data_IF_422570860454
#
_entry.id   IF_422570860454
#
_cell.length_a   1.000
_cell.length_b   1.000
_cell.length_c   1.000
_cell.angle_alpha   90.00
_cell.angle_beta   90.00
_cell.angle_gamma   90.00
#
_symmetry.space_group_name_H-M   'P 1'
#
loop_
_entity.id
_entity.type
_entity.pdbx_description
1 polymer ?
#
# COMPACT_ATOMS: atom_id res chain seq x y z
N UNK A 1 -10.11 -45.23 -42.80
CA UNK A 1 -8.81 -44.40 -41.72
C UNK A 1 -8.68 -42.87 -41.49
N UNK A 2 -8.90 -42.46 -43.41
CA UNK A 2 -9.34 -41.02 -43.21
C UNK A 2 -10.74 -40.49 -42.37
N UNK A 3 -11.67 -40.76 -41.93
CA UNK A 3 -12.79 -40.60 -41.51
C UNK A 3 -11.89 -40.02 -39.65
N UNK A 4 -11.23 -41.51 -39.29
CA UNK A 4 -11.07 -40.84 -37.68
C UNK A 4 -9.84 -39.94 -37.43
N UNK A 5 -9.36 -39.30 -38.88
CA UNK A 5 -8.43 -38.41 -38.15
C UNK A 5 -9.14 -37.27 -38.29
N UNK A 6 -10.23 -36.96 -39.20
CA UNK A 6 -11.32 -35.61 -39.06
C UNK A 6 -11.62 -35.32 -37.91
N UNK A 7 -12.22 -36.56 -37.16
CA UNK A 7 -13.09 -36.49 -35.63
C UNK A 7 -11.36 -35.71 -34.79
N UNK A 8 -11.01 -36.43 -34.67
CA UNK A 8 -9.47 -36.04 -33.93
C UNK A 8 -9.04 -34.69 -34.03
N UNK A 9 -9.04 -34.43 -35.46
CA UNK A 9 -8.75 -32.89 -35.45
C UNK A 9 -9.79 -32.32 -35.04
N UNK A 10 -10.67 -32.45 -35.13
CA UNK A 10 -12.62 -31.53 -34.60
C UNK A 10 -11.80 -31.46 -33.31
N UNK A 11 -11.95 -32.45 -32.81
CA UNK A 11 -11.92 -32.48 -31.08
C UNK A 11 -10.56 -31.69 -30.22
N UNK A 12 -9.44 -31.88 -31.20
CA UNK A 12 -8.50 -30.68 -30.96
C UNK A 12 -8.41 -29.32 -31.05
N UNK A 13 -9.51 -29.43 -32.55
CA UNK A 13 -9.74 -27.46 -32.57
C UNK A 13 -10.55 -27.38 -31.56
N UNK A 14 -11.62 -28.26 -30.67
CA UNK A 14 -12.57 -27.63 -30.02
C UNK A 14 -11.41 -27.27 -28.62
N UNK A 15 -11.03 -27.86 -28.30
CA UNK A 15 -10.09 -27.94 -26.87
C UNK A 15 -9.64 -26.85 -27.17
N UNK A 16 -8.94 -26.60 -28.50
CA UNK A 16 -7.99 -25.10 -28.48
C UNK A 16 -8.75 -24.13 -28.15
N UNK A 17 -9.97 -24.32 -29.30
CA UNK A 17 -11.02 -22.66 -29.44
C UNK A 17 -11.65 -22.61 -27.75
N UNK A 18 -11.83 -23.95 -27.10
CA UNK A 18 -12.20 -23.39 -25.52
C UNK A 18 -11.15 -22.91 -24.71
N UNK A 19 -9.95 -23.16 -24.51
CA UNK A 19 -8.63 -22.83 -23.68
C UNK A 19 -8.61 -21.83 -24.16
N UNK A 20 -8.83 -21.11 -25.68
CA UNK A 20 -8.47 -19.37 -26.18
C UNK A 20 -9.77 -18.72 -25.52
N UNK A 21 -11.05 -19.14 -25.24
CA UNK A 21 -11.83 -18.49 -25.48
C UNK A 21 -11.95 -18.24 -23.76
N UNK A 22 -11.43 -19.28 -23.11
CA UNK A 22 -11.31 -19.26 -21.42
C UNK A 22 -10.45 -18.38 -21.27
N UNK A 23 -9.32 -18.42 -21.86
CA UNK A 23 -7.90 -17.62 -21.39
C UNK A 23 -8.21 -15.76 -21.70
N UNK A 24 -9.26 -15.68 -23.11
CA UNK A 24 -9.53 -14.07 -23.77
C UNK A 24 -10.71 -13.86 -22.45
N UNK A 25 -11.33 -14.60 -21.68
CA UNK A 25 -12.90 -14.69 -20.77
C UNK A 25 -12.00 -14.27 -19.69
N UNK A 26 -10.90 -14.67 -19.31
CA UNK A 26 -10.13 -14.49 -17.92
C UNK A 26 -9.60 -12.94 -18.24
N UNK A 27 -8.94 -13.51 -19.37
CA UNK A 27 -7.65 -11.92 -19.70
C UNK A 27 -8.72 -10.90 -19.81
N UNK A 28 -10.14 -10.17 -20.55
CA UNK A 28 -11.53 -9.82 -20.73
C UNK A 28 -11.69 -9.24 -19.19
N UNK A 29 -11.74 -10.44 -18.45
CA UNK A 29 -12.60 -10.23 -16.76
C UNK A 29 -11.40 -9.39 -16.33
N UNK A 30 -10.20 -9.38 -16.30
CA UNK A 30 -9.04 -8.98 -15.65
C UNK A 30 -9.20 -7.84 -16.54
N UNK A 31 -9.29 -7.67 -17.35
CA UNK A 31 -8.71 -5.85 -18.23
C UNK A 31 -10.19 -5.44 -18.12
N UNK A 32 -11.16 -5.91 -17.94
CA UNK A 32 -12.21 -4.89 -17.88
C UNK A 32 -12.70 -4.61 -16.42
N UNK A 33 -12.78 -5.09 -15.44
CA UNK A 33 -12.25 -4.88 -13.89
C UNK A 33 -11.07 -3.70 -13.87
N UNK A 34 -10.10 -3.68 -14.29
CA UNK A 34 -9.14 -2.90 -14.78
C UNK A 34 -9.33 -1.38 -15.00
N UNK A 35 -9.93 -1.59 -16.22
CA UNK A 35 -10.33 -0.63 -17.18
C UNK A 35 -12.12 0.14 -16.60
N UNK A 36 -13.00 -0.63 -16.09
CA UNK A 36 -14.38 -0.10 -15.67
C UNK A 36 -14.89 0.77 -15.35
N UNK A 37 -13.02 0.51 -13.96
CA UNK A 37 -13.66 1.67 -12.65
C UNK A 37 -11.99 2.15 -12.07
N UNK A 38 -11.29 3.04 -12.93
CA UNK A 38 -10.39 3.44 -12.31
C UNK A 38 -11.61 4.57 -11.38
N UNK A 39 -12.38 4.46 -10.74
CA UNK A 39 -12.67 5.72 -9.26
C UNK A 39 -12.01 5.81 -8.94
N UNK A 40 -10.92 6.86 -9.02
CA UNK A 40 -9.86 7.27 -7.82
C UNK A 40 -10.38 7.39 -7.05
N UNK A 41 -11.05 6.74 -5.82
CA UNK A 41 -11.30 6.85 -4.23
C UNK A 41 -10.57 7.74 -3.58
N UNK A 42 -10.86 8.87 -3.51
CA UNK A 42 -10.10 9.99 -3.21
C UNK A 42 -10.63 10.36 -1.69
N UNK A 43 -9.63 9.82 -0.49
CA UNK A 43 -10.57 9.36 1.00
C UNK A 43 -9.45 11.22 1.46
N UNK A 44 -10.26 11.77 1.49
CA UNK A 44 -9.31 13.23 2.45
C UNK A 44 -9.76 13.23 4.26
N UNK A 45 -8.46 13.33 5.01
CA UNK A 45 -8.54 13.51 6.01
C UNK A 45 -7.81 14.63 6.41
N UNK A 46 -8.23 15.73 6.91
CA UNK A 46 -7.84 17.37 6.94
C UNK A 46 -6.78 17.77 5.16
N UNK A 47 -5.73 18.17 5.73
CA UNK A 47 -4.86 18.31 4.91
C UNK A 47 -4.54 16.96 3.86
N UNK A 48 -4.88 15.72 4.26
CA UNK A 48 -3.93 14.46 3.84
C UNK A 48 -5.18 14.11 3.03
N UNK A 49 -4.65 13.48 1.68
CA UNK A 49 -5.43 12.55 0.65
C UNK A 49 -4.59 11.46 0.37
N UNK A 50 -5.83 10.51 0.68
CA UNK A 50 -5.59 9.45 0.10
C UNK A 50 -6.18 8.81 -1.62
N UNK A 51 -5.28 8.64 -2.42
CA UNK A 51 -5.71 8.26 -3.49
C UNK A 51 -4.92 7.00 -3.98
N UNK A 52 -6.10 6.21 -4.54
CA UNK A 52 -6.14 4.92 -5.24
C UNK A 52 -5.70 4.16 -5.97
N UNK A 53 -4.30 4.49 -7.08
CA UNK A 53 -4.58 4.25 -8.09
C UNK A 53 -3.03 4.06 -8.42
N UNK A 54 -1.96 2.82 -9.19
CA UNK A 54 -2.62 1.63 -8.69
C UNK A 54 -2.71 0.88 -7.61
N UNK A 55 -2.22 2.35 -6.81
CA UNK A 55 -1.65 1.46 -5.10
C UNK A 55 -2.32 2.90 -4.70
N UNK A 56 -2.45 2.74 -2.92
CA UNK A 56 -2.90 3.54 -2.31
C UNK A 56 -1.91 4.56 -1.75
N UNK A 57 -1.86 5.65 -2.09
CA UNK A 57 -0.76 6.66 -2.05
C UNK A 57 -1.37 7.98 -0.87
N UNK A 58 -0.37 8.54 -0.48
CA UNK A 58 -0.74 9.41 1.33
C UNK A 58 -0.16 10.87 0.48
N UNK A 59 -0.61 11.90 0.15
CA UNK A 59 -0.02 13.19 -0.05
C UNK A 59 -0.73 14.19 0.80
N UNK A 60 0.41 15.13 1.33
CA UNK A 60 -0.51 16.32 1.76
C UNK A 60 -0.61 17.36 0.65
N UNK A 61 -2.13 17.56 0.87
CA UNK A 61 -2.09 18.20 -0.12
C UNK A 61 -2.13 20.08 0.00
N UNK A 62 -1.92 20.92 1.25
CA UNK A 62 -1.46 21.94 2.09
C UNK A 62 0.52 22.19 1.22
N UNK A 63 1.12 21.15 1.11
CA UNK A 63 2.52 21.19 0.56
C UNK A 63 2.63 20.84 -1.11
N UNK A 64 1.36 20.15 -1.75
CA UNK A 64 1.32 19.31 -2.90
C UNK A 64 2.72 18.62 -3.00
N UNK A 65 3.16 17.73 -1.90
CA UNK A 65 3.75 16.60 -2.00
C UNK A 65 3.05 15.22 -1.69
N UNK A 66 3.68 14.19 -2.62
CA UNK A 66 3.31 12.58 -1.60
C UNK A 66 4.19 12.30 -0.72
N UNK A 67 3.76 11.96 0.35
CA UNK A 67 4.81 11.77 1.33
C UNK A 67 4.70 10.08 1.02
N UNK A 68 3.81 9.41 1.05
CA UNK A 68 3.67 7.88 0.84
C UNK A 68 3.40 7.35 -0.66
N UNK A 69 3.87 6.66 -0.75
CA UNK A 69 3.57 5.99 -2.38
C UNK A 69 2.70 4.49 -2.48
N UNK A 70 3.14 4.07 -1.05
CA UNK A 70 2.61 2.62 -1.10
C UNK A 70 1.86 2.65 0.34
N UNK A 71 0.84 2.69 0.89
CA UNK A 71 0.17 2.81 1.95
C UNK A 71 -0.82 1.53 2.00
N UNK A 72 -0.21 0.79 3.03
CA UNK A 72 -1.08 -0.66 3.76
C UNK A 72 -1.84 -0.63 4.60
N UNK A 73 -1.88 0.16 5.57
CA UNK A 73 -3.15 0.64 6.49
C UNK A 73 -3.27 1.57 6.49
N UNK A 74 -4.39 2.10 7.14
CA UNK A 74 -4.60 3.30 7.96
C UNK A 74 -5.80 3.49 9.18
N UNK A 75 -5.32 4.08 9.94
CA UNK A 75 -6.73 4.10 10.76
C UNK A 75 -6.89 6.00 11.64
N UNK A 76 -8.14 6.57 11.49
CA UNK A 76 -7.68 7.36 12.21
C UNK A 76 -8.73 7.56 13.53
N UNK A 77 -8.12 7.92 14.14
CA UNK A 77 -8.61 7.94 15.85
C UNK A 77 -8.70 9.04 16.50
N UNK A 78 -9.59 9.72 16.92
CA UNK A 78 -10.05 10.98 16.87
C UNK A 78 -9.20 12.21 16.14
N UNK A 79 -8.28 12.54 16.44
CA UNK A 79 -7.63 13.62 15.73
C UNK A 79 -6.31 13.13 15.21
N UNK A 80 -5.58 11.37 15.54
CA UNK A 80 -4.38 11.25 14.82
C UNK A 80 -4.66 10.47 13.95
N UNK A 81 -4.09 10.26 12.80
CA UNK A 81 -4.15 9.77 11.75
C UNK A 81 -2.65 8.65 11.73
N UNK A 82 -3.10 7.24 12.12
CA UNK A 82 -1.92 6.52 11.69
C UNK A 82 -1.76 5.82 10.19
N UNK A 83 -1.03 5.88 9.84
CA UNK A 83 -0.40 5.09 8.07
C UNK A 83 0.43 4.21 8.42
N UNK A 84 0.51 2.77 8.05
CA UNK A 84 1.66 2.10 7.73
C UNK A 84 1.57 2.32 6.07
N UNK A 85 2.62 2.46 5.84
CA UNK A 85 3.60 2.88 4.80
C UNK A 85 4.46 1.91 4.56
N UNK A 86 5.60 1.94 3.48
CA UNK A 86 6.34 1.13 3.09
C UNK A 86 7.45 2.08 2.99
N UNK A 87 7.39 3.73 3.18
CA UNK A 87 8.72 4.24 3.66
C UNK A 87 8.84 4.64 5.09
N UNK A 88 7.13 4.72 5.90
CA UNK A 88 7.56 4.66 7.17
C UNK A 88 6.11 4.18 7.72
N UNK A 89 5.94 4.05 9.39
CA UNK A 89 4.73 4.27 10.05
C UNK A 89 4.55 5.89 10.17
N UNK A 90 3.37 6.54 9.78
CA UNK A 90 3.44 7.84 10.11
C UNK A 90 2.34 8.06 11.51
N UNK A 91 2.46 8.81 12.13
CA UNK A 91 1.50 9.44 13.20
C UNK A 91 1.17 10.73 13.44
N UNK A 92 -0.29 11.45 12.50
CA UNK A 92 -0.43 12.52 12.25
C UNK A 92 -1.16 13.05 13.00
N UNK A 93 -1.07 14.03 13.64
CA UNK A 93 -1.73 15.30 14.42
C UNK A 93 -2.54 16.00 13.51
N UNK A 94 -3.99 15.48 12.75
CA UNK A 94 -4.56 16.19 11.34
C UNK A 94 -5.38 17.58 11.56
N UNK A 95 -5.18 18.28 13.30
CA UNK A 95 -5.22 19.65 13.26
C UNK A 95 -3.83 20.61 13.35
N UNK A 96 -2.96 19.97 14.43
CA UNK A 96 -2.03 20.80 14.47
C UNK A 96 -0.71 20.77 13.31
N UNK A 97 -1.23 19.63 12.23
CA UNK A 97 0.06 19.41 11.31
C UNK A 97 1.27 18.92 11.36
N UNK A 98 1.19 18.12 13.16
CA UNK A 98 2.49 17.69 13.51
C UNK A 98 2.65 16.27 13.05
N UNK A 99 3.72 15.49 12.84
CA UNK A 99 4.04 14.39 12.05
C UNK A 99 4.73 13.94 13.02
N UNK A 100 4.57 12.62 13.68
CA UNK A 100 5.89 11.36 13.68
C UNK A 100 6.31 10.67 13.02
N UNK A 101 7.24 9.92 12.58
CA UNK A 101 7.77 9.09 11.73
C UNK A 101 8.82 7.58 12.36
N UNK A 102 8.48 6.46 12.26
CA UNK A 102 8.83 5.58 12.55
C UNK A 102 9.75 5.30 11.05
N UNK A 103 10.97 5.25 11.03
CA UNK A 103 11.29 5.57 9.22
C UNK A 103 11.94 3.86 8.69
N UNK A 104 11.29 3.77 7.73
CA UNK A 104 12.07 2.32 7.16
C UNK A 104 13.38 3.05 6.44
N UNK A 105 14.53 2.02 6.86
CA UNK A 105 15.97 2.78 6.65
C UNK A 105 16.43 2.02 4.92
N UNK A 106 15.67 1.20 4.73
CA UNK A 106 15.49 0.78 3.23
C UNK A 106 14.11 0.69 2.52
N UNK A 107 13.37 1.84 1.99
CA UNK A 107 12.35 1.87 1.19
C UNK A 107 12.74 1.18 -0.37
N UNK A 108 12.01 0.63 -0.56
CA UNK A 108 11.77 -0.04 -2.25
C UNK A 108 12.22 1.21 -3.40
N UNK A 109 11.62 1.59 -3.18
CA UNK A 109 11.08 2.66 -3.99
C UNK A 109 12.14 3.97 -3.89
N UNK A 110 13.25 4.61 -5.07
CA UNK A 110 13.52 5.76 -4.49
C UNK A 110 12.62 6.89 -5.04
N UNK A 111 12.14 7.03 -5.35
CA UNK A 111 10.90 7.89 -5.56
C UNK A 111 10.75 9.07 -4.47
N UNK A 112 11.15 8.79 -3.62
CA UNK A 112 10.73 9.10 -2.27
C UNK A 112 11.52 10.92 -2.14
N UNK A 113 10.74 11.67 -1.72
CA UNK A 113 11.56 13.08 -1.65
C UNK A 113 12.38 12.86 -0.21
N UNK A 114 13.78 13.08 -0.15
CA UNK A 114 14.83 12.81 0.47
C UNK A 114 14.34 13.14 2.47
N UNK A 115 14.99 12.25 3.40
CA UNK A 115 14.16 12.96 4.58
C UNK A 115 14.59 14.34 4.76
N UNK A 116 16.14 14.72 4.44
CA UNK A 116 16.56 16.14 4.39
C UNK A 116 15.50 17.32 3.82
N UNK A 117 14.91 16.57 2.58
CA UNK A 117 13.52 18.15 1.97
C UNK A 117 12.57 17.68 2.45
N UNK A 118 12.10 16.53 3.19
CA UNK A 118 10.86 16.56 4.34
C UNK A 118 11.32 17.33 5.48
N UNK A 119 12.17 17.26 5.95
CA UNK A 119 12.59 18.14 7.29
C UNK A 119 12.71 19.62 6.99
N UNK A 120 13.01 20.38 5.64
CA UNK A 120 13.26 21.01 5.49
C UNK A 120 11.50 22.11 5.15
N UNK A 121 11.01 20.71 4.78
CA UNK A 121 9.00 21.30 4.30
C UNK A 121 8.00 21.41 5.36
N UNK A 122 8.55 20.65 7.03
CA UNK A 122 7.80 20.73 7.77
C UNK A 122 8.27 21.15 8.82
N UNK A 123 9.59 21.65 8.99
CA UNK A 123 10.71 22.09 9.81
C UNK A 123 10.37 21.34 11.40
N UNK A 124 9.80 22.08 12.79
CA UNK A 124 9.70 21.26 13.51
C UNK A 124 8.48 20.56 13.66
N UNK A 125 7.61 20.38 12.44
CA UNK A 125 6.55 19.78 12.92
C UNK A 125 6.28 18.04 12.24
N UNK A 126 7.61 17.60 11.91
CA UNK A 126 7.90 16.75 11.59
C UNK A 126 9.51 16.00 12.93
N UNK A 127 9.26 14.93 13.03
CA UNK A 127 9.87 13.87 13.88
C UNK A 127 9.85 12.79 14.14
N UNK A 128 11.27 12.05 13.87
CA UNK A 128 11.41 10.68 13.33
C UNK A 128 11.47 9.92 15.12
N UNK A 129 10.91 9.12 15.39
CA UNK A 129 10.89 8.62 16.61
C UNK A 129 11.15 7.64 16.75
N UNK A 130 11.80 7.36 18.46
CA UNK A 130 12.60 5.87 18.32
C UNK A 130 11.76 5.39 19.20
N UNK A 131 10.78 5.98 20.57
CA UNK A 131 9.97 5.51 21.43
C UNK A 131 8.39 5.75 21.01
N UNK A 132 7.85 5.11 21.27
CA UNK A 132 6.53 5.32 21.56
C UNK A 132 5.49 5.42 22.53
N UNK A 133 4.49 5.95 22.44
CA UNK A 133 3.61 6.29 23.60
C UNK A 133 2.86 4.94 23.70
N UNK A 134 1.91 4.16 25.09
CA UNK A 134 1.38 3.12 25.16
C UNK A 134 -0.09 3.44 23.56
N UNK A 135 -0.38 4.51 24.19
CA UNK A 135 -1.54 4.81 23.03
C UNK A 135 -1.50 4.90 21.55
N UNK A 136 0.17 5.02 21.42
CA UNK A 136 0.36 4.71 19.66
C UNK A 136 0.75 3.43 19.18
N UNK A 137 1.39 2.56 20.14
CA UNK A 137 1.50 1.43 20.48
C UNK A 137 0.69 0.70 20.09
N UNK A 138 -0.75 0.73 20.79
CA UNK A 138 -2.08 0.10 20.14
C UNK A 138 -2.59 0.44 19.29
N UNK A 139 -2.78 1.22 18.86
CA UNK A 139 -3.27 1.71 17.31
C UNK A 139 -1.87 1.35 16.59
N UNK A 140 -1.20 1.53 16.45
CA UNK A 140 0.03 0.57 15.36
C UNK A 140 0.06 -0.96 15.18
N UNK A 141 -0.46 -1.07 16.14
CA UNK A 141 -0.52 -2.91 16.35
C UNK A 141 -2.24 -3.34 15.44
N UNK A 142 -2.59 -2.29 16.10
CA UNK A 142 -3.98 -2.64 14.86
C UNK A 142 -4.04 -2.46 13.39
N UNK A 143 -3.03 -1.71 13.45
CA UNK A 143 -2.41 -1.54 11.89
C UNK A 143 -1.62 -2.72 11.56
N UNK A 144 -0.96 -3.45 11.89
CA UNK A 144 -0.73 -4.93 12.11
C UNK A 144 -1.19 -5.61 12.51
N UNK A 145 -2.29 -5.95 11.52
CA UNK A 145 -3.18 -7.08 11.19
C UNK A 145 -2.62 -8.42 10.61
N UNK A 146 -2.89 -9.92 11.05
CA UNK A 146 -2.49 -10.94 10.61
C UNK A 146 -1.98 -11.24 9.37
N UNK A 147 -3.02 -9.98 8.74
CA UNK A 147 -3.59 -10.40 7.10
C UNK A 147 -2.61 -9.52 6.62
N UNK A 148 -2.15 -8.29 7.07
CA UNK A 148 -1.27 -6.95 6.79
C UNK A 148 0.13 -7.86 6.94
N UNK A 149 0.59 -8.13 7.60
CA UNK A 149 1.96 -9.26 8.33
C UNK A 149 1.95 -9.88 6.94
N UNK A 150 0.86 -11.10 6.70
CA UNK A 150 0.95 -12.12 6.22
C UNK A 150 1.25 -11.19 4.10
N UNK A 151 0.70 -10.68 3.94
CA UNK A 151 0.89 -9.88 2.62
C UNK A 151 2.19 -9.53 2.87
N UNK A 152 2.52 -8.61 3.53
CA UNK A 152 3.88 -7.75 3.33
C UNK A 152 5.44 -8.40 3.77
N UNK A 153 4.92 -9.90 4.12
CA UNK A 153 6.34 -10.54 4.73
C UNK A 153 7.03 -11.69 3.45
N UNK A 154 6.61 -11.22 2.35
CA UNK A 154 6.58 -12.06 1.07
C UNK A 154 8.08 -11.16 0.19
N UNK A 155 8.54 -10.05 0.76
CA UNK A 155 9.52 -9.17 1.11
C UNK A 155 10.38 -9.38 2.27
N UNK A 156 11.26 -10.00 1.63
CA UNK A 156 12.52 -10.04 3.63
C UNK A 156 13.17 -8.84 3.69
N UNK A 157 13.07 -7.98 2.98
CA UNK A 157 13.70 -6.62 3.83
C UNK A 157 12.60 -5.53 4.32
N UNK A 158 11.18 -5.85 3.87
CA UNK A 158 10.34 -5.23 4.23
C UNK A 158 9.32 -5.81 5.59
N UNK A 159 9.82 -7.40 5.37
CA UNK A 159 9.85 -8.21 6.72
C UNK A 159 10.21 -7.78 8.21
N UNK A 160 12.13 -7.18 7.73
CA UNK A 160 12.94 -6.97 9.08
C UNK A 160 12.34 -5.51 9.38
N UNK A 161 12.10 -5.08 8.64
CA UNK A 161 11.86 -3.58 9.26
C UNK A 161 10.85 -3.68 9.61
N UNK A 162 9.42 -4.56 9.44
CA UNK A 162 8.35 -4.77 10.08
C UNK A 162 8.60 -5.18 11.66
N UNK A 163 9.50 -6.42 11.58
CA UNK A 163 9.84 -7.03 12.56
C UNK A 163 10.48 -5.86 13.85
N UNK A 164 10.92 -4.57 13.47
CA UNK A 164 11.59 -3.55 14.55
C UNK A 164 10.33 -3.04 14.61
N UNK A 165 9.25 -2.42 13.82
CA UNK A 165 8.20 -2.02 14.12
C UNK A 165 7.48 -2.59 14.83
N UNK A 166 7.15 -4.05 15.21
CA UNK A 166 7.06 -4.79 16.25
C UNK A 166 8.02 -4.95 17.44
N UNK A 167 8.77 -4.82 17.62
CA UNK A 167 9.80 -5.14 18.68
C UNK A 167 9.71 -3.25 19.51
N UNK A 168 9.50 -2.32 18.68
CA UNK A 168 9.15 -0.90 19.47
C UNK A 168 8.15 -1.13 19.95
N UNK A 169 6.70 -1.92 19.48
CA UNK A 169 5.55 -2.01 19.55
C UNK A 169 5.93 -3.07 21.02
N UNK A 170 6.49 -3.97 21.15
CA UNK A 170 6.36 -4.91 22.46
C UNK A 170 6.97 -4.52 23.59
N UNK A 171 7.90 -3.14 23.59
CA UNK A 171 8.86 -2.66 24.47
C UNK A 171 7.74 -1.71 25.63
#
# INVERSE_FOLDING_TARGET
MRKFKYIFDIRVMIGIVAILSFSLYIFSGATLNFYQNPSKEVVVIGNYEFSRYPVVELADRSKNITLEVSVYAKLLEDKTLYVLGERAVYIIDVESNKMRMIYNEAPLFEQYISNAQLMLLYGNNIETVNTLSDKDKYYIDKLITPRTYSTLSYDSGYKMWLDRVLNLISI
#
